data_IF_657154967440
#
_entry.id   IF_657154967440
#
_cell.length_a   1.000
_cell.length_b   1.000
_cell.length_c   1.000
_cell.angle_alpha   90.00
_cell.angle_beta   90.00
_cell.angle_gamma   90.00
#
_symmetry.space_group_name_H-M   'P 1'
#
loop_
_entity.id
_entity.type
_entity.pdbx_description
1 polymer ?
#
# COMPACT_ATOMS: atom_id res chain seq x y z
N UNK A 1 -23.21 -1.12 -1.61
CA UNK A 1 -22.94 0.40 -2.08
C UNK A 1 -23.79 1.28 -1.40
N UNK A 2 -23.54 2.08 -0.47
CA UNK A 2 -24.08 3.68 0.14
C UNK A 2 -23.74 4.76 -0.87
N UNK A 3 -25.08 5.09 -1.26
CA UNK A 3 -25.04 6.20 -2.04
C UNK A 3 -25.47 7.67 -1.16
N UNK A 4 -24.61 8.92 -1.29
CA UNK A 4 -24.41 9.95 -1.11
C UNK A 4 -25.53 10.91 -1.77
N UNK A 5 -26.78 10.70 -0.70
CA UNK A 5 -27.51 11.66 -1.61
C UNK A 5 -27.63 13.49 -1.57
N UNK A 6 -26.70 13.65 -1.25
CA UNK A 6 -26.38 15.40 -0.93
C UNK A 6 -26.77 15.80 0.80
N UNK A 7 -26.41 17.22 1.01
CA UNK A 7 -26.88 17.77 2.09
C UNK A 7 -28.22 18.72 1.97
N UNK A 8 -28.89 18.05 3.48
CA UNK A 8 -29.76 19.10 3.43
C UNK A 8 -30.17 20.55 3.64
N UNK A 9 -28.78 21.26 4.43
CA UNK A 9 -29.13 22.00 4.73
C UNK A 9 -27.60 22.66 4.61
N UNK A 10 -27.10 23.88 4.60
CA UNK A 10 -25.77 24.52 5.11
C UNK A 10 -25.53 24.99 3.58
N UNK A 11 -24.29 25.50 3.29
CA UNK A 11 -23.64 25.89 1.96
C UNK A 11 -22.11 24.82 2.14
N UNK A 12 -22.43 24.49 0.84
CA UNK A 12 -21.02 23.61 0.41
C UNK A 12 -19.98 24.45 -0.19
N UNK A 13 -18.69 24.81 0.92
CA UNK A 13 -17.94 25.55 0.40
C UNK A 13 -16.98 24.72 -0.97
N UNK A 14 -16.57 25.40 -1.66
CA UNK A 14 -15.48 24.67 -3.07
C UNK A 14 -14.69 23.49 -2.11
N UNK A 15 -14.03 23.02 -2.86
CA UNK A 15 -13.16 21.94 -2.46
C UNK A 15 -11.67 23.06 -1.47
N UNK A 16 -10.77 22.72 -0.80
CA UNK A 16 -9.42 23.26 -0.50
C UNK A 16 -8.68 23.23 -1.86
N UNK A 17 -8.08 24.78 -2.01
CA UNK A 17 -6.67 24.37 -3.45
C UNK A 17 -6.08 23.42 -3.22
N UNK A 18 -5.83 22.33 -3.86
CA UNK A 18 -4.82 21.62 -3.92
C UNK A 18 -3.59 22.10 -4.13
N UNK A 19 -1.96 22.06 -3.90
CA UNK A 19 -0.97 22.28 -4.11
C UNK A 19 -0.55 21.79 -5.50
N UNK A 20 -1.36 20.79 -5.88
CA UNK A 20 -0.92 20.00 -7.03
C UNK A 20 -0.21 18.88 -6.69
N UNK A 21 0.18 18.63 -5.22
CA UNK A 21 1.05 17.53 -4.85
C UNK A 21 -0.09 16.09 -4.36
N UNK A 22 0.15 15.19 -5.31
CA UNK A 22 -0.66 13.84 -4.66
C UNK A 22 0.64 12.98 -4.57
N UNK A 23 0.01 12.49 -3.75
CA UNK A 23 0.69 10.95 -2.94
C UNK A 23 -0.44 9.87 -3.59
N UNK A 24 -0.20 9.00 -4.32
CA UNK A 24 -1.27 8.17 -4.62
C UNK A 24 -0.24 6.56 -3.87
N UNK A 25 -0.59 5.50 -3.23
CA UNK A 25 -0.38 4.76 -2.52
C UNK A 25 -1.15 3.80 -3.60
N UNK A 26 -0.49 2.49 -4.11
CA UNK A 26 -1.12 1.08 -4.62
C UNK A 26 -0.71 0.22 -3.66
N UNK A 27 -1.39 -0.78 -2.95
CA UNK A 27 -1.35 -1.48 -1.75
C UNK A 27 -2.34 -2.95 -1.71
N UNK A 28 -2.30 -3.47 -0.73
CA UNK A 28 -3.29 -4.24 -0.11
C UNK A 28 -3.86 -3.96 0.89
N UNK A 29 -4.33 -5.36 2.05
CA UNK A 29 -4.60 -5.09 3.22
C UNK A 29 -4.21 -3.92 4.28
N UNK A 30 -2.65 -3.71 4.53
CA UNK A 30 -2.24 -3.17 5.01
C UNK A 30 -2.30 -1.22 4.58
N UNK A 31 -2.76 -1.22 3.30
CA UNK A 31 -2.84 0.39 2.75
C UNK A 31 -4.22 0.45 2.85
N UNK A 32 -5.21 -1.00 2.97
CA UNK A 32 -6.56 -0.45 3.25
C UNK A 32 -7.13 0.02 4.51
N UNK A 33 -5.46 0.07 5.62
CA UNK A 33 -6.36 -0.09 6.90
C UNK A 33 -7.23 -1.00 7.53
N UNK A 34 -6.61 -2.56 7.17
CA UNK A 34 -7.45 -3.61 7.53
C UNK A 34 -7.50 -4.11 9.08
N UNK A 35 -8.80 -3.57 9.92
CA UNK A 35 -8.13 -4.07 11.50
C UNK A 35 -7.11 -3.35 12.36
N UNK A 36 -6.35 -2.23 11.77
CA UNK A 36 -5.70 -1.24 12.28
C UNK A 36 -5.97 -0.07 13.70
N UNK A 37 -7.57 -0.31 13.75
CA UNK A 37 -8.26 -0.19 15.23
C UNK A 37 -8.05 -0.66 16.30
N UNK A 38 -7.64 -2.23 16.24
CA UNK A 38 -8.33 -3.23 16.94
C UNK A 38 -6.74 -3.34 17.76
N UNK A 39 -6.96 -4.07 18.54
CA UNK A 39 -5.64 -4.52 19.70
C UNK A 39 -5.33 -5.72 19.65
N UNK A 40 -4.75 -6.82 18.79
CA UNK A 40 -4.35 -8.07 19.42
C UNK A 40 -3.04 -8.07 20.15
N UNK A 41 -3.00 -9.41 21.19
CA UNK A 41 -1.38 -9.09 21.56
C UNK A 41 -1.56 -10.86 21.35
N UNK A 42 0.02 -11.24 21.04
CA UNK A 42 -0.08 -12.92 20.35
C UNK A 42 0.71 -13.51 21.42
N UNK A 43 0.48 -13.77 23.04
CA UNK A 43 1.44 -14.32 23.99
C UNK A 43 2.95 -15.61 23.70
N UNK A 44 3.32 -15.51 23.71
CA UNK A 44 4.18 -16.78 23.59
C UNK A 44 3.70 -17.19 21.70
N UNK A 45 3.36 -16.32 21.18
CA UNK A 45 3.02 -16.48 19.62
C UNK A 45 2.09 -17.94 19.24
N UNK A 46 0.97 -17.97 20.47
CA UNK A 46 0.07 -18.26 20.04
C UNK A 46 -0.93 -17.49 19.40
N UNK A 47 -1.58 -17.66 18.43
CA UNK A 47 -3.13 -17.27 18.17
C UNK A 47 -3.76 -17.06 18.97
N UNK A 48 -4.46 -16.01 18.97
CA UNK A 48 -5.39 -15.61 19.76
C UNK A 48 -6.78 -15.52 18.93
N UNK A 49 -7.65 -15.87 18.43
CA UNK A 49 -8.83 -15.42 17.81
C UNK A 49 -9.60 -14.20 18.38
N UNK A 50 -9.12 -13.26 18.59
CA UNK A 50 -9.46 -12.10 19.83
C UNK A 50 -9.98 -10.80 18.80
N UNK A 51 -9.83 -11.02 17.24
CA UNK A 51 -9.92 -9.71 16.34
C UNK A 51 -9.99 -9.84 14.97
N UNK A 52 -11.37 -9.74 14.43
CA UNK A 52 -11.10 -9.84 13.19
C UNK A 52 -11.91 -8.40 12.16
N UNK A 53 -11.40 -8.65 11.02
CA UNK A 53 -11.87 -7.66 10.42
C UNK A 53 -13.38 -7.46 10.82
N UNK A 54 -13.67 -6.17 11.23
CA UNK A 54 -14.88 -5.03 10.91
C UNK A 54 -14.81 -3.64 10.11
N UNK A 55 -15.85 -3.05 9.57
CA UNK A 55 -15.54 -1.47 9.38
C UNK A 55 -15.56 -0.91 10.48
N UNK A 56 -15.98 -0.91 11.95
CA UNK A 56 -15.60 -0.36 13.19
C UNK A 56 -14.32 -0.24 13.56
N UNK A 57 -13.45 -1.53 13.26
CA UNK A 57 -11.98 -2.00 13.47
C UNK A 57 -11.11 -1.23 12.33
N UNK A 58 -11.49 -0.89 11.16
CA UNK A 58 -10.96 -0.79 10.20
C UNK A 58 -10.79 1.02 9.45
N UNK A 59 -9.63 1.80 9.50
CA UNK A 59 -9.52 3.05 9.12
C UNK A 59 -8.16 3.26 8.37
N UNK A 60 -8.50 3.37 6.73
CA UNK A 60 -7.49 4.10 6.12
C UNK A 60 -7.38 5.30 6.28
N UNK A 61 -7.83 6.50 7.12
CA UNK A 61 -7.37 7.85 7.34
C UNK A 61 -6.14 7.48 8.77
N UNK A 62 -6.06 5.97 9.23
CA UNK A 62 -5.37 5.59 10.25
C UNK A 62 -4.07 5.11 9.88
N UNK A 63 -3.84 4.83 8.66
CA UNK A 63 -3.16 3.91 7.56
C UNK A 63 -1.24 4.62 7.61
N UNK A 64 -0.53 4.20 7.51
CA UNK A 64 1.04 5.06 6.70
C UNK A 64 0.73 5.81 5.49
N UNK A 65 -0.05 5.45 4.56
CA UNK A 65 -0.23 6.62 3.68
C UNK A 65 -0.87 7.77 3.72
N UNK A 66 -2.17 7.88 4.49
CA UNK A 66 -3.08 8.92 5.27
C UNK A 66 -1.84 9.96 6.18
N UNK A 67 -1.43 9.04 7.02
CA UNK A 67 -0.98 9.73 8.13
C UNK A 67 0.74 10.74 7.80
N UNK A 68 1.41 10.22 6.40
CA UNK A 68 2.71 10.57 5.92
C UNK A 68 1.87 11.49 4.61
N UNK A 69 0.84 11.72 4.20
CA UNK A 69 0.40 12.90 3.16
C UNK A 69 -0.19 13.66 4.20
N UNK A 70 -0.59 13.64 5.13
CA UNK A 70 -1.09 14.64 6.56
C UNK A 70 -0.10 15.54 6.57
N UNK A 71 0.97 14.92 7.06
CA UNK A 71 2.29 15.23 8.08
C UNK A 71 3.07 16.20 6.95
N UNK A 72 2.88 15.77 5.54
CA UNK A 72 3.55 16.43 4.73
C UNK A 72 2.75 17.84 3.88
N UNK A 73 1.61 17.77 4.39
CA UNK A 73 0.82 18.47 3.87
C UNK A 73 0.15 18.20 2.25
N UNK A 74 0.27 16.88 1.98
CA UNK A 74 -0.06 16.65 0.32
C UNK A 74 -1.38 16.02 0.16
N UNK A 75 -1.67 15.99 -0.68
CA UNK A 75 -3.16 15.34 -1.03
C UNK A 75 -2.84 13.59 -0.93
N UNK A 76 -3.77 12.70 -0.15
CA UNK A 76 -2.82 11.26 -0.29
C UNK A 76 -4.46 10.66 -0.77
N UNK A 77 -4.26 9.59 -1.91
CA UNK A 77 -5.16 8.86 -2.47
C UNK A 77 -4.52 7.34 -2.18
N UNK A 78 -5.79 6.59 -2.17
CA UNK A 78 -5.17 4.39 -1.65
C UNK A 78 -5.84 3.62 -2.97
N UNK A 79 -5.28 3.13 -3.70
CA UNK A 79 -6.11 1.55 -4.55
C UNK A 79 -5.17 0.62 -3.89
N UNK A 80 -6.43 -0.21 -2.93
CA UNK A 80 -5.90 -0.80 -2.29
C UNK A 80 -6.67 -2.02 -2.13
N UNK A 81 -6.46 -3.28 -1.96
CA UNK A 81 -7.69 -4.61 -2.15
C UNK A 81 -6.82 -5.33 -1.22
N UNK A 82 -7.77 -5.56 -0.18
CA UNK A 82 -7.23 -6.81 1.06
C UNK A 82 -7.37 -8.02 0.55
N UNK A 83 -6.12 -8.87 0.88
CA UNK A 83 -5.86 -10.43 0.57
C UNK A 83 -5.14 -10.18 -1.21
N UNK A 84 -4.96 -9.18 -1.83
CA UNK A 84 -4.67 -9.41 -2.96
C UNK A 84 -2.84 -8.98 -3.27
N UNK A 85 -2.11 -9.44 -3.88
CA UNK A 85 -0.65 -9.48 -4.33
C UNK A 85 -0.72 -8.77 -6.00
N UNK A 86 0.74 -8.91 -6.07
CA UNK A 86 0.52 -8.55 -7.61
C UNK A 86 0.50 -9.97 -8.78
N UNK A 87 0.93 -10.83 -7.95
CA UNK A 87 0.66 -11.93 -8.75
C UNK A 87 -0.30 -12.79 -8.62
N UNK A 88 -0.70 -12.78 -7.47
CA UNK A 88 -1.36 -13.78 -7.05
C UNK A 88 -1.85 -13.51 -5.76
N UNK A 89 -3.12 -13.81 -5.13
CA UNK A 89 -3.88 -13.71 -3.72
C UNK A 89 -3.29 -14.53 -2.75
N UNK A 90 -3.57 -14.05 -1.34
CA UNK A 90 -3.62 -14.99 -0.24
C UNK A 90 -3.88 -16.67 -0.44
N UNK A 91 -4.73 -16.98 -1.45
CA UNK A 91 -4.95 -18.05 -1.77
C UNK A 91 -4.61 -18.74 -2.80
N UNK A 92 -3.59 -18.16 -3.98
CA UNK A 92 -2.53 -18.43 -4.55
C UNK A 92 -3.60 -18.36 -5.81
N UNK A 93 -4.98 -17.59 -5.89
CA UNK A 93 -5.37 -16.98 -6.88
C UNK A 93 -4.92 -15.77 -7.74
N UNK A 94 -4.74 -16.25 -9.08
CA UNK A 94 -3.68 -15.54 -9.89
C UNK A 94 -5.07 -14.33 -10.61
N UNK A 95 -6.10 -14.25 -10.61
CA UNK A 95 -6.96 -13.28 -10.99
C UNK A 95 -7.56 -12.22 -9.81
N UNK A 96 -7.67 -12.75 -9.06
CA UNK A 96 -7.97 -11.98 -7.69
C UNK A 96 -6.10 -10.79 -7.01
N UNK A 97 -5.94 -9.84 -8.18
CA UNK A 97 -4.84 -9.43 -8.09
C UNK A 97 -4.76 -7.72 -8.03
N UNK A 98 -3.71 -6.84 -7.39
CA UNK A 98 -4.17 -5.61 -7.76
C UNK A 98 -3.89 -5.18 -8.85
N UNK A 99 -3.53 -5.28 -9.62
CA UNK A 99 -3.08 -5.13 -10.78
C UNK A 99 -4.47 -5.12 -11.78
N UNK A 100 -5.08 -5.51 -11.76
CA UNK A 100 -6.53 -6.17 -12.32
C UNK A 100 -7.74 -5.68 -11.70
N UNK A 101 -7.29 -4.27 -10.32
CA UNK A 101 -8.26 -3.13 -10.27
C UNK A 101 -7.90 -1.72 -10.30
N UNK A 102 -6.07 -1.54 -10.51
CA UNK A 102 -6.04 -0.31 -10.42
C UNK A 102 -6.32 0.32 -11.52
N UNK A 103 -6.81 0.11 -12.69
CA UNK A 103 -7.40 1.36 -13.60
C UNK A 103 -9.29 1.16 -13.84
N UNK A 104 -9.81 0.57 -12.26
CA UNK A 104 -10.99 1.14 -12.52
C UNK A 104 -11.09 1.48 -10.89
N UNK A 105 -12.55 2.50 -11.08
CA UNK A 105 -12.87 3.39 -10.58
C UNK A 105 -13.83 2.54 -9.03
N UNK A 106 -14.11 1.37 -9.19
CA UNK A 106 -14.72 0.86 -7.94
C UNK A 106 -14.64 -0.21 -7.84
N UNK A 107 -13.08 -1.05 -8.30
CA UNK A 107 -12.51 -2.21 -8.05
C UNK A 107 -13.05 -3.05 -8.96
N UNK A 108 -12.98 -4.67 -8.49
CA UNK A 108 -13.69 -5.66 -9.58
C UNK A 108 -15.21 -5.59 -10.52
N UNK A 109 -16.20 -5.13 -9.32
CA UNK A 109 -17.48 -5.60 -10.24
C UNK A 109 -17.87 -4.15 -11.11
N UNK A 110 -16.90 -3.08 -11.29
CA UNK A 110 -17.52 -1.77 -11.76
C UNK A 110 -16.23 -1.59 -13.23
N UNK A 111 -16.35 -2.09 -14.46
CA UNK A 111 -15.49 -1.75 -15.54
C UNK A 111 -15.78 -0.66 -15.94
N UNK A 112 -16.05 0.59 -15.07
CA UNK A 112 -15.84 2.14 -15.24
C UNK A 112 -14.48 2.26 -15.00
N UNK A 113 -13.64 2.89 -15.76
CA UNK A 113 -11.98 3.19 -15.85
C UNK A 113 -12.19 4.02 -14.58
N UNK A 114 -10.86 4.38 -14.01
CA UNK A 114 -10.30 5.32 -13.31
C UNK A 114 -9.74 6.75 -14.03
N UNK A 115 -9.96 7.72 -14.13
CA UNK A 115 -9.54 8.80 -14.64
C UNK A 115 -8.15 9.24 -14.51
N UNK A 116 -7.65 8.34 -13.13
CA UNK A 116 -6.05 8.81 -13.05
C UNK A 116 -5.70 10.64 -13.17
N UNK A 117 -6.57 11.08 -12.13
CA UNK A 117 -6.70 12.88 -12.02
C UNK A 117 -7.53 12.97 -10.80
N UNK A 118 -6.18 14.05 -9.96
CA UNK A 118 -5.35 14.71 -10.65
C UNK A 118 -3.99 14.30 -10.88
N UNK A 119 -2.90 14.70 -11.47
CA UNK A 119 -1.76 13.50 -11.84
C UNK A 119 -1.39 13.20 -10.21
N UNK A 120 -0.86 12.09 -9.77
CA UNK A 120 0.78 11.94 -8.75
C UNK A 120 1.45 12.24 -8.86
N UNK A 121 2.39 12.87 -8.06
CA UNK A 121 3.76 13.18 -8.00
C UNK A 121 4.59 12.38 -7.22
N UNK A 122 3.95 11.44 -6.86
CA UNK A 122 4.60 10.06 -6.01
C UNK A 122 3.36 9.04 -5.87
N UNK A 123 3.72 8.27 -6.34
CA UNK A 123 3.07 6.42 -6.34
C UNK A 123 4.03 5.30 -5.50
N UNK A 124 3.52 4.99 -4.43
CA UNK A 124 3.86 3.63 -3.43
C UNK A 124 3.11 2.56 -4.00
N UNK A 125 4.07 1.56 -4.05
CA UNK A 125 3.28 0.65 -4.67
C UNK A 125 4.23 -0.32 -3.19
N UNK A 126 2.99 -1.09 -2.56
CA UNK A 126 3.16 -1.95 -1.30
C UNK A 126 2.37 -3.28 -1.75
N UNK A 127 3.35 -4.11 -2.34
CA UNK A 127 2.21 -5.13 -2.63
C UNK A 127 3.61 -6.47 -2.66
N UNK A 128 3.39 -7.66 -2.18
CA UNK A 128 4.42 -8.48 -1.94
C UNK A 128 3.76 -9.67 -0.54
N UNK A 129 3.27 -8.74 0.24
CA UNK A 129 2.55 -9.33 1.59
C UNK A 129 1.80 -11.06 1.26
N UNK A 130 0.98 -11.13 0.33
CA UNK A 130 -0.10 -12.11 0.04
C UNK A 130 0.59 -12.85 -0.94
N UNK A 131 1.64 -11.84 -1.89
CA UNK A 131 1.91 -13.26 -2.86
C UNK A 131 3.26 -14.38 -2.34
N UNK A 132 3.63 -13.92 -0.73
CA UNK A 132 4.18 -14.74 -0.62
C UNK A 132 3.97 -15.20 0.85
N UNK A 133 2.65 -15.58 0.75
CA UNK A 133 1.59 -16.46 1.45
C UNK A 133 2.08 -17.92 1.47
N UNK A 134 2.13 -18.31 -0.10
CA UNK A 134 2.46 -18.82 -0.41
C UNK A 134 3.39 -19.52 -1.04
N UNK A 135 4.70 -19.00 -0.66
CA UNK A 135 6.09 -19.06 -0.77
C UNK A 135 6.53 -18.06 -1.93
N UNK A 136 7.96 -18.01 -1.99
CA UNK A 136 8.15 -17.22 -3.03
C UNK A 136 7.61 -17.40 -4.46
N UNK A 137 7.35 -16.28 -5.11
CA UNK A 137 6.37 -16.30 -6.54
C UNK A 137 7.62 -16.54 -7.92
N UNK A 138 8.53 -15.91 -7.06
CA UNK A 138 9.81 -16.09 -8.39
C UNK A 138 10.30 -15.04 -9.32
N UNK A 139 10.12 -15.30 -10.80
CA UNK A 139 10.83 -14.63 -11.80
C UNK A 139 8.93 -13.76 -12.41
N UNK A 140 8.11 -14.26 -11.89
CA UNK A 140 6.63 -13.97 -12.33
C UNK A 140 6.45 -13.12 -11.44
N UNK A 141 6.63 -12.72 -10.37
CA UNK A 141 6.69 -11.49 -9.37
C UNK A 141 7.26 -10.48 -10.14
N UNK A 142 8.43 -10.57 -10.53
CA UNK A 142 9.58 -9.63 -11.31
C UNK A 142 8.78 -9.14 -12.67
N UNK A 143 8.44 -9.89 -13.21
CA UNK A 143 7.56 -9.88 -14.85
C UNK A 143 6.42 -8.59 -14.33
N UNK A 144 5.70 -9.38 -13.55
CA UNK A 144 4.29 -8.64 -13.36
C UNK A 144 4.72 -7.06 -12.76
N UNK A 145 5.99 -6.52 -11.67
CA UNK A 145 6.15 -5.74 -11.39
C UNK A 145 6.66 -4.61 -12.60
N UNK A 146 7.43 -5.20 -13.77
CA UNK A 146 7.75 -4.62 -14.53
C UNK A 146 6.76 -3.79 -15.65
N UNK A 147 5.88 -4.73 -15.77
CA UNK A 147 4.71 -4.41 -16.80
C UNK A 147 3.77 -3.79 -15.21
N UNK A 148 3.80 -3.83 -14.47
CA UNK A 148 2.45 -2.64 -13.79
C UNK A 148 2.96 -1.42 -13.68
N UNK A 149 4.50 -1.21 -13.26
CA UNK A 149 5.22 0.00 -13.42
C UNK A 149 5.36 0.92 -14.67
N UNK A 150 5.27 -0.13 -16.02
CA UNK A 150 4.72 0.92 -16.95
C UNK A 150 3.29 1.17 -17.23
N UNK A 151 2.69 0.03 -16.67
CA UNK A 151 0.77 0.84 -16.59
C UNK A 151 1.15 2.17 -15.86
N UNK A 152 1.53 2.16 -14.44
CA UNK A 152 1.84 3.47 -13.70
C UNK A 152 2.65 4.35 -14.27
N UNK A 153 3.64 4.20 -15.10
CA UNK A 153 4.21 5.45 -15.87
C UNK A 153 3.31 5.92 -17.07
N UNK A 154 2.87 5.27 -17.12
CA UNK A 154 1.79 5.61 -18.77
C UNK A 154 0.99 6.68 -18.00
N UNK A 155 0.23 6.69 -16.67
CA UNK A 155 -0.66 7.02 -15.91
C UNK A 155 0.14 8.19 -15.44
N UNK A 156 1.10 8.02 -15.48
CA UNK A 156 2.15 9.47 -14.27
C UNK A 156 3.18 9.28 -14.94
N UNK A 157 3.80 10.24 -15.95
CA UNK A 157 5.07 9.84 -16.95
C UNK A 157 6.24 11.04 -15.62
N UNK A 158 5.99 11.75 -14.81
CA UNK A 158 6.94 12.53 -13.90
C UNK A 158 6.74 11.97 -12.75
N UNK A 159 6.04 11.17 -11.95
CA UNK A 159 6.27 10.47 -10.61
C UNK A 159 7.67 10.14 -10.55
N UNK A 160 7.47 10.15 -9.09
CA UNK A 160 8.82 9.39 -8.67
C UNK A 160 7.87 8.03 -8.05
N UNK A 161 8.24 6.84 -8.25
CA UNK A 161 7.86 5.46 -8.33
C UNK A 161 8.21 4.56 -6.68
N UNK A 162 8.02 4.51 -5.84
CA UNK A 162 8.49 3.86 -4.54
C UNK A 162 7.88 2.51 -4.43
N UNK A 163 8.93 1.32 -4.64
CA UNK A 163 8.71 0.08 -4.50
C UNK A 163 9.03 -0.13 -2.99
N UNK A 164 7.98 -0.47 -2.22
CA UNK A 164 8.12 -0.28 -0.91
C UNK A 164 7.49 -2.53 -0.12
N UNK A 165 8.49 -2.46 0.45
CA UNK A 165 8.21 -4.28 1.70
C UNK A 165 7.43 -3.65 2.43
N UNK A 166 6.60 -4.33 2.52
CA UNK A 166 5.43 -3.97 4.05
C UNK A 166 5.97 -4.71 5.08
N UNK A 167 5.57 -4.81 6.05
CA UNK A 167 6.30 -5.08 7.67
C UNK A 167 5.57 -6.33 8.28
N UNK A 168 4.67 -7.58 7.69
CA UNK A 168 4.05 -8.33 7.87
C UNK A 168 4.93 -9.80 7.14
N UNK A 169 6.38 -9.31 6.54
CA UNK A 169 7.04 -10.73 6.24
C UNK A 169 7.45 -10.73 7.02
N UNK A 170 8.43 -12.21 7.31
CA UNK A 170 9.41 -12.05 7.87
C UNK A 170 10.98 -11.63 6.88
N UNK A 171 12.11 -11.95 8.20
CA UNK A 171 13.46 -11.70 7.46
C UNK A 171 13.89 -12.49 6.16
N UNK A 172 13.08 -13.59 6.23
CA UNK A 172 13.98 -14.54 5.26
C UNK A 172 12.81 -13.82 3.97
N UNK A 173 11.17 -13.60 4.00
CA UNK A 173 10.72 -13.19 2.65
C UNK A 173 11.48 -11.45 2.93
N UNK A 174 11.58 -10.75 3.67
CA UNK A 174 11.59 -9.28 3.45
C UNK A 174 13.22 -9.73 2.24
N UNK A 175 14.44 -10.37 2.80
CA UNK A 175 15.03 -10.72 2.03
C UNK A 175 14.87 -11.15 -0.19
N UNK A 176 14.14 -11.84 0.35
CA UNK A 176 13.78 -12.53 -0.71
C UNK A 176 12.95 -11.34 -1.89
N UNK A 177 12.57 -10.58 -1.30
CA UNK A 177 11.57 -9.31 -1.65
C UNK A 177 12.32 -8.52 -2.26
N UNK A 178 13.10 -8.05 -1.73
CA UNK A 178 14.30 -6.77 -1.98
C UNK A 178 15.34 -7.66 -2.69
N UNK A 179 15.45 -8.85 -2.72
CA UNK A 179 16.18 -9.12 -4.55
C UNK A 179 15.64 -8.91 -4.97
N UNK A 180 14.26 -9.37 -5.61
CA UNK A 180 13.02 -9.20 -6.60
C UNK A 180 12.91 -7.60 -6.82
N UNK A 181 12.93 -7.23 -6.08
CA UNK A 181 12.58 -5.52 -6.27
C UNK A 181 13.84 -4.74 -7.02
N UNK A 182 15.37 -5.36 -6.56
CA UNK A 182 16.40 -4.71 -7.10
C UNK A 182 16.25 -5.13 -8.37
N UNK A 183 16.19 -6.39 -8.96
CA UNK A 183 16.15 -6.85 -9.87
C UNK A 183 15.05 -6.22 -10.81
N UNK A 184 13.79 -5.70 -10.60
CA UNK A 184 12.74 -4.99 -11.03
C UNK A 184 13.52 -3.65 -11.61
N UNK A 185 14.20 -3.23 -10.16
CA UNK A 185 14.48 -1.32 -10.72
C UNK A 185 15.40 -1.50 -11.83
N UNK A 186 16.00 -2.63 -11.65
CA UNK A 186 17.49 -2.63 -12.53
C UNK A 186 17.31 -3.33 -13.63
N UNK A 187 15.86 -4.08 -14.35
CA UNK A 187 15.43 -4.49 -15.26
C UNK A 187 14.56 -2.79 -16.01
N UNK A 188 13.82 -2.37 -15.21
CA UNK A 188 13.66 -1.46 -15.95
C UNK A 188 14.45 0.32 -16.41
N UNK A 189 15.32 0.30 -15.54
CA UNK A 189 16.37 1.45 -15.64
C UNK A 189 17.23 0.74 -16.82
N UNK A 190 17.29 -0.40 -16.79
CA UNK A 190 18.44 -0.79 -18.43
C UNK A 190 17.17 -0.49 -19.43
N UNK A 191 16.23 -1.05 -19.05
CA UNK A 191 15.21 -0.82 -21.01
C UNK A 191 14.58 0.37 -21.17
N UNK A 192 14.49 1.29 -19.65
CA UNK A 192 13.59 2.41 -20.48
C UNK A 192 14.47 3.78 -20.02
N UNK A 193 15.77 3.96 -18.84
CA UNK A 193 16.71 4.64 -18.80
C UNK A 193 15.77 5.53 -17.38
N UNK A 194 14.64 5.17 -16.88
CA UNK A 194 13.84 5.69 -15.86
C UNK A 194 14.42 5.61 -14.32
N UNK A 195 15.10 7.08 -13.99
CA UNK A 195 15.75 6.98 -13.01
C UNK A 195 14.86 7.56 -12.00
N UNK A 196 13.85 7.86 -11.58
CA UNK A 196 12.65 8.27 -10.55
C UNK A 196 11.66 6.87 -10.34
N UNK A 197 12.69 5.91 -9.82
CA UNK A 197 12.47 4.71 -9.18
C UNK A 197 13.29 3.53 -8.46
N UNK A 198 13.11 4.16 -7.07
CA UNK A 198 13.60 3.33 -6.42
C UNK A 198 12.71 2.62 -5.16
N UNK A 199 13.54 1.76 -4.24
CA UNK A 199 13.30 0.59 -3.21
C UNK A 199 13.35 1.21 -1.70
N UNK A 200 12.20 0.55 -0.84
CA UNK A 200 13.25 0.43 0.66
C UNK A 200 12.26 -0.18 1.37
N UNK A 201 12.42 -0.09 2.45
CA UNK A 201 11.64 -1.61 3.58
C UNK A 201 11.06 -0.56 4.38
N UNK A 202 9.74 -0.64 4.82
CA UNK A 202 9.40 -0.20 6.10
C UNK A 202 9.56 -0.61 7.34
N UNK A 203 10.12 -1.62 7.74
CA UNK A 203 10.63 -2.82 8.42
C UNK A 203 9.52 -3.69 8.69
N UNK A 204 10.04 -4.55 9.20
CA UNK A 204 8.99 -5.67 9.97
C UNK A 204 8.44 -4.88 11.46
N UNK A 205 7.47 -5.38 11.44
CA UNK A 205 6.66 -4.92 12.82
C UNK A 205 7.19 -5.52 13.72
N UNK A 206 7.13 -4.63 15.05
CA UNK A 206 7.49 -5.33 16.32
C UNK A 206 6.13 -5.54 16.77
N UNK A 207 6.27 -6.90 17.34
CA UNK A 207 5.11 -7.35 17.85
C UNK A 207 5.60 -7.80 19.84
N UNK A 208 7.14 -7.62 20.12
CA UNK A 208 7.71 -7.62 21.06
C UNK A 208 8.20 -9.60 21.03
N UNK A 209 9.22 -9.43 22.16
CA UNK A 209 9.85 -10.69 22.03
C UNK A 209 9.33 -12.19 22.14
N UNK A 210 7.86 -11.92 22.59
CA UNK A 210 7.20 -12.76 23.27
C UNK A 210 5.68 -12.41 22.46
N UNK A 211 5.39 -11.63 21.66
CA UNK A 211 4.00 -11.08 21.19
C UNK A 211 3.58 -10.39 22.10
N UNK A 212 4.43 -9.61 23.07
CA UNK A 212 3.31 -8.33 23.89
C UNK A 212 3.02 -6.92 23.86
N UNK A 213 3.56 -6.92 22.01
CA UNK A 213 3.32 -5.86 21.39
C UNK A 213 1.95 -5.93 20.93
N UNK A 214 0.94 -5.12 21.10
CA UNK A 214 -0.28 -5.51 20.40
C UNK A 214 -0.08 -4.69 18.45
N UNK A 215 -0.47 -5.96 17.95
CA UNK A 215 -1.01 -5.74 16.65
C UNK A 215 -2.18 -4.79 16.22
N UNK A 216 -2.71 -4.66 15.07
CA UNK A 216 -4.02 -4.97 14.81
C UNK A 216 -4.48 -6.03 14.66
N UNK A 217 -5.98 -5.75 14.21
CA UNK A 217 -6.62 -7.39 14.27
C UNK A 217 -6.25 -8.29 12.99
N UNK A 218 -6.07 -9.63 13.35
CA UNK A 218 -5.47 -10.53 12.13
C UNK A 218 -3.99 -10.61 11.72
N UNK A 219 -3.19 -9.96 12.56
CA UNK A 219 -2.29 -10.20 12.62
C UNK A 219 -1.68 -8.63 11.80
N UNK A 220 -2.02 -7.23 11.64
CA UNK A 220 -2.48 -6.51 11.27
C UNK A 220 -1.64 -5.28 11.29
N UNK A 221 -1.15 -4.47 11.32
CA UNK A 221 -0.28 -3.29 11.51
C UNK A 221 -1.31 -2.50 12.46
N UNK A 222 -0.75 -2.07 13.36
CA UNK A 222 -1.81 -1.39 14.69
C UNK A 222 -1.32 0.52 14.34
N UNK A 223 -2.42 0.80 14.13
CA UNK A 223 -2.46 2.27 14.39
C UNK A 223 -0.92 2.76 14.75
N UNK A 224 0.28 2.38 16.23
CA UNK A 224 1.33 2.41 16.51
C UNK A 224 2.09 2.51 15.12
N UNK A 225 1.92 1.22 14.67
CA UNK A 225 2.53 0.61 13.19
C UNK A 225 2.98 1.26 12.59
N UNK A 226 1.27 1.51 11.65
CA UNK A 226 1.48 2.61 10.68
C UNK A 226 1.64 3.88 10.84
N UNK A 227 1.72 4.47 12.07
CA UNK A 227 2.63 5.47 12.45
C UNK A 227 4.49 5.51 12.32
N UNK A 228 4.67 4.51 12.92
CA UNK A 228 5.81 4.30 12.25
C UNK A 228 6.54 4.07 10.55
N UNK A 229 5.65 3.52 10.12
CA UNK A 229 5.38 3.13 8.75
C UNK A 229 5.71 4.81 7.97
N UNK A 230 4.55 5.31 8.55
CA UNK A 230 4.48 7.03 7.66
C UNK A 230 5.84 7.88 8.16
N UNK A 231 6.54 7.52 9.50
CA UNK A 231 7.46 8.50 9.69
C UNK A 231 8.71 7.75 8.17
N UNK A 232 8.85 6.55 8.34
CA UNK A 232 9.75 6.46 6.95
C UNK A 232 9.33 6.81 5.93
N UNK A 233 8.23 6.49 5.28
CA UNK A 233 7.82 6.67 4.18
C UNK A 233 8.00 8.52 3.96
N UNK A 234 7.48 9.14 5.09
CA UNK A 234 7.48 10.80 4.88
C UNK A 234 9.23 10.84 4.63
N UNK A 235 10.51 10.45 5.56
CA UNK A 235 11.74 11.06 4.86
C UNK A 235 11.82 10.93 3.54
N UNK A 236 11.43 8.94 3.28
CA UNK A 236 11.52 8.87 1.60
C UNK A 236 11.53 9.99 0.94
N UNK A 237 9.88 10.45 0.67
CA UNK A 237 9.50 11.53 -0.15
C UNK A 237 10.18 12.74 0.26
N UNK A 238 10.51 13.40 1.37
CA UNK A 238 11.29 14.45 1.78
C UNK A 238 12.63 14.10 0.77
N UNK A 239 13.43 13.35 0.86
CA UNK A 239 14.71 12.92 0.42
C UNK A 239 14.66 12.87 -1.60
N UNK A 240 13.58 12.69 -1.88
CA UNK A 240 13.48 11.63 -3.06
C UNK A 240 12.40 13.67 -3.94
N UNK A 241 11.28 14.16 -3.14
CA UNK A 241 11.02 15.35 -3.69
C UNK A 241 10.33 16.61 -2.81
N UNK A 242 11.36 16.68 -2.04
CA UNK A 242 11.47 18.03 -1.11
C UNK A 242 10.28 18.22 -0.43
N UNK A 243 9.77 17.63 -0.41
CA UNK A 243 8.17 17.75 0.56
C UNK A 243 8.28 18.02 1.89
#
# INVERSE_FOLDING_TARGET
>A
MSTFLGFTSGTVKGAPVSDGRLLEVVGDSISAGYGDLGSEVHPNWVATPACHWTAENSSWYATYAAMAGHALGVEASTIARSGAGMVRDLNNDASNVVPNVYAKALGMSDPTPWAFTPKASAVVINLGTNDWANGDPGVSYETAYVQFIATVRGNYPNAWIFLVIGPMLNATQVAQVDTHLANVVSTVQTNTGDTKLVTFDLGVQDLGANGEIPSGCDWHPSVNEHARMAGILQAKLTEKLGW
#
